data_IF_485843404562
#
_entry.id   IF_485843404562
#
_cell.length_a   1.000
_cell.length_b   1.000
_cell.length_c   1.000
_cell.angle_alpha   90.00
_cell.angle_beta   90.00
_cell.angle_gamma   90.00
#
_symmetry.space_group_name_H-M   'P 1'
#
loop_
_entity.id
_entity.type
_entity.pdbx_description
1 polymer ?
#
# COMPACT_ATOMS: atom_id res chain seq x y z
N UNK A 1 14.86 -6.58 15.15
CA UNK A 1 15.75 -6.04 13.69
C UNK A 1 15.05 -5.13 13.11
N UNK A 2 14.29 -5.48 12.18
CA UNK A 2 12.86 -4.24 11.11
C UNK A 2 12.73 -3.04 12.23
N UNK A 3 11.80 -3.38 12.76
CA UNK A 3 11.70 -2.37 13.84
C UNK A 3 12.83 -1.20 14.47
N UNK A 4 13.96 -1.67 15.17
CA UNK A 4 15.18 -1.16 15.48
C UNK A 4 15.58 -0.38 14.30
N UNK A 5 15.48 -0.85 13.05
CA UNK A 5 16.52 0.36 12.05
C UNK A 5 15.63 0.97 11.71
N UNK A 6 13.98 0.86 11.43
CA UNK A 6 13.26 2.04 11.15
C UNK A 6 13.13 3.06 12.18
N UNK A 7 13.32 2.57 13.50
CA UNK A 7 13.92 3.61 15.19
C UNK A 7 14.92 4.29 14.47
N UNK A 8 16.06 3.91 14.25
CA UNK A 8 17.04 4.90 14.04
C UNK A 8 17.16 6.12 12.68
N UNK A 9 16.10 5.10 11.57
CA UNK A 9 16.13 6.03 10.70
C UNK A 9 14.48 7.30 10.93
N UNK A 10 13.85 6.76 11.90
CA UNK A 10 13.14 7.91 12.20
C UNK A 10 13.61 8.66 13.17
N UNK A 11 14.33 8.53 14.26
CA UNK A 11 15.08 9.45 14.72
C UNK A 11 16.33 10.27 13.87
N UNK A 12 17.15 9.85 13.64
CA UNK A 12 17.71 10.61 12.44
C UNK A 12 17.01 11.30 11.38
N UNK A 13 15.84 11.29 10.96
CA UNK A 13 15.31 12.08 10.55
C UNK A 13 14.47 13.36 11.10
N UNK A 14 13.86 12.86 12.08
CA UNK A 14 13.23 13.94 13.20
C UNK A 14 14.47 14.76 13.80
N UNK A 15 15.12 14.48 13.56
CA UNK A 15 16.73 15.05 14.57
C UNK A 15 16.96 16.21 13.57
N UNK A 16 16.76 15.37 12.67
CA UNK A 16 17.70 16.23 10.97
C UNK A 16 16.57 17.40 10.65
N UNK A 17 15.29 17.63 11.54
CA UNK A 17 14.29 18.48 11.06
C UNK A 17 13.15 18.27 10.15
N UNK A 18 12.85 17.10 9.90
CA UNK A 18 11.85 16.66 8.70
C UNK A 18 10.69 17.03 9.25
N UNK A 19 9.64 17.65 8.15
CA UNK A 19 8.31 17.77 8.73
C UNK A 19 7.40 16.93 8.64
N UNK A 20 7.37 15.82 7.07
CA UNK A 20 7.13 14.72 6.45
C UNK A 20 7.52 13.80 6.95
N UNK A 21 7.36 12.47 7.10
CA UNK A 21 8.24 10.91 7.28
C UNK A 21 7.21 10.60 5.80
N UNK A 22 7.93 9.87 4.62
CA UNK A 22 7.25 9.14 3.62
C UNK A 22 7.73 7.32 3.44
N UNK A 23 7.04 6.47 4.14
CA UNK A 23 7.63 5.10 4.03
C UNK A 23 7.20 5.21 2.54
N UNK A 24 8.22 4.85 1.45
CA UNK A 24 8.28 4.34 0.34
C UNK A 24 8.41 3.62 -0.26
N UNK A 25 8.58 2.99 -1.61
CA UNK A 25 8.93 2.03 -2.60
C UNK A 25 8.42 0.20 -1.76
N UNK A 26 6.86 0.65 -1.50
CA UNK A 26 6.49 -0.58 -0.65
C UNK A 26 6.04 -1.69 -1.44
N UNK A 27 6.37 -2.64 -1.34
CA UNK A 27 6.04 -3.92 -1.74
C UNK A 27 6.08 -5.13 -0.75
N UNK A 28 6.02 -4.53 0.12
CA UNK A 28 5.76 -5.41 1.09
C UNK A 28 4.54 -4.98 2.43
N UNK A 29 3.24 -5.31 2.97
CA UNK A 29 2.54 -4.28 3.75
C UNK A 29 2.94 -4.82 5.17
N UNK A 30 3.89 -5.86 5.33
CA UNK A 30 4.72 -6.31 6.92
C UNK A 30 5.64 -5.60 7.39
N UNK A 31 6.42 -5.43 5.82
CA UNK A 31 7.94 -4.38 6.14
C UNK A 31 7.06 -2.97 6.91
N UNK A 32 5.66 -2.40 6.00
CA UNK A 32 5.60 -1.28 6.03
C UNK A 32 5.01 -1.22 7.41
N UNK A 33 4.22 -1.86 8.34
CA UNK A 33 3.47 -2.13 9.62
C UNK A 33 4.94 -2.16 10.50
N UNK A 34 6.27 -2.60 10.03
CA UNK A 34 6.98 -2.75 11.26
C UNK A 34 7.58 -0.86 10.98
N UNK A 35 7.61 -0.51 9.96
CA UNK A 35 7.75 0.94 9.64
C UNK A 35 6.92 2.01 10.72
N UNK A 36 5.93 1.78 10.34
CA UNK A 36 4.51 2.49 10.72
C UNK A 36 4.51 2.12 12.34
N UNK A 37 5.11 1.18 13.13
CA UNK A 37 5.13 0.40 14.37
C UNK A 37 6.23 1.42 14.97
N UNK A 38 7.64 1.23 14.25
CA UNK A 38 8.48 2.32 15.12
C UNK A 38 8.43 4.36 14.89
N UNK A 39 7.14 3.97 13.96
CA UNK A 39 7.26 6.04 13.59
C UNK A 39 6.51 5.91 15.11
N UNK A 40 5.13 5.05 15.24
CA UNK A 40 4.24 5.42 16.25
C UNK A 40 4.86 5.39 17.73
N UNK A 41 5.61 4.24 17.82
CA UNK A 41 6.49 4.13 19.28
C UNK A 41 7.32 5.46 19.35
N UNK A 42 8.06 6.17 18.55
CA UNK A 42 8.51 7.10 18.63
C UNK A 42 7.97 8.37 18.73
N UNK A 43 7.47 8.54 18.14
CA UNK A 43 6.19 10.04 18.30
C UNK A 43 5.88 9.80 19.97
N UNK A 44 4.78 8.82 20.25
CA UNK A 44 4.51 8.15 21.94
C UNK A 44 5.65 8.91 22.78
N UNK A 45 6.93 8.12 22.50
CA UNK A 45 7.97 8.56 23.26
C UNK A 45 8.03 9.68 23.50
N UNK A 46 8.30 10.45 22.62
CA UNK A 46 8.97 12.04 22.64
C UNK A 46 7.95 12.74 22.55
N UNK A 47 6.37 12.57 22.72
CA UNK A 47 5.46 13.30 22.57
C UNK A 47 5.22 14.31 21.79
N UNK A 48 5.90 14.21 20.04
CA UNK A 48 5.47 14.61 19.07
C UNK A 48 4.48 13.92 18.11
N UNK A 49 4.03 14.81 16.88
CA UNK A 49 3.38 13.99 15.69
C UNK A 49 3.87 14.62 15.00
N UNK A 50 4.47 14.05 13.21
CA UNK A 50 4.40 14.54 11.75
C UNK A 50 3.50 13.48 11.08
N UNK A 51 3.06 14.51 9.86
CA UNK A 51 2.66 14.05 9.07
C UNK A 51 3.04 12.67 8.58
N UNK A 52 1.91 11.49 8.24
CA UNK A 52 3.06 10.28 7.52
C UNK A 52 2.52 10.35 6.37
N UNK A 53 3.00 9.83 5.61
CA UNK A 53 2.86 9.37 3.42
C UNK A 53 3.23 8.16 3.78
N UNK A 54 2.56 7.27 2.92
CA UNK A 54 3.01 6.13 2.08
C UNK A 54 3.09 5.84 0.66
N UNK A 55 3.92 5.45 0.31
CA UNK A 55 3.88 5.25 -1.31
C UNK A 55 4.35 3.55 -1.36
N UNK A 56 3.46 3.62 -2.30
CA UNK A 56 3.63 1.52 -3.00
C UNK A 56 4.34 0.95 -3.72
N UNK A 57 4.39 0.04 -3.92
CA UNK A 57 5.36 -0.51 -5.98
C UNK A 57 4.37 -1.54 -6.00
N UNK A 58 4.13 -1.16 -7.01
CA UNK A 58 3.28 -2.18 -8.07
C UNK A 58 4.63 -2.85 -9.18
N UNK A 59 5.04 -4.34 -8.80
CA UNK A 59 6.31 -4.44 -9.30
C UNK A 59 5.61 -6.07 -10.32
N UNK A 60 4.83 -6.22 -10.85
CA UNK A 60 4.54 -6.66 -11.69
C UNK A 60 3.22 -6.47 -12.54
N UNK A 61 3.30 -6.79 -14.02
CA UNK A 61 1.53 -6.66 -14.83
C UNK A 61 0.39 -7.18 -14.06
N UNK A 62 0.47 -8.15 -13.31
CA UNK A 62 -0.80 -8.67 -12.76
C UNK A 62 -1.54 -7.59 -12.09
N UNK A 63 -0.67 -5.71 -11.39
CA UNK A 63 -1.21 -4.94 -10.92
C UNK A 63 -0.98 -5.01 -9.40
N UNK A 64 -0.01 -6.09 -8.67
CA UNK A 64 0.21 -6.63 -7.41
C UNK A 64 1.56 -6.24 -7.32
N UNK A 65 1.78 -5.69 -5.88
CA UNK A 65 3.31 -5.53 -5.19
C UNK A 65 3.78 -7.00 -5.15
N UNK A 66 4.98 -6.63 -4.53
CA UNK A 66 6.14 -7.94 -4.46
C UNK A 66 5.15 -9.69 -3.73
N UNK A 67 4.84 -9.04 -2.76
CA UNK A 67 3.61 -10.06 -1.63
C UNK A 67 2.49 -10.11 -2.33
N UNK A 68 2.03 -9.85 -3.23
CA UNK A 68 1.18 -10.04 -4.04
C UNK A 68 -0.58 -9.78 -3.90
N UNK A 69 -0.37 -8.29 -3.21
CA UNK A 69 -1.68 -7.26 -2.79
C UNK A 69 -2.41 -6.71 -4.03
N UNK A 70 -3.07 -6.88 -4.15
CA UNK A 70 -3.70 -5.61 -5.00
C UNK A 70 -3.43 -3.84 -4.73
N UNK A 71 -3.67 -2.90 -5.19
CA UNK A 71 -4.00 -1.42 -4.49
C UNK A 71 -4.69 -1.57 -3.67
N UNK A 72 -5.93 -1.67 -3.41
CA UNK A 72 -6.88 -1.81 -2.57
C UNK A 72 -6.92 -2.40 -1.27
N UNK A 73 -5.72 -3.91 -1.51
CA UNK A 73 -5.67 -4.97 -0.47
C UNK A 73 -4.48 -4.26 0.22
N UNK A 74 -3.51 -3.71 -0.93
CA UNK A 74 -2.32 -2.26 0.14
C UNK A 74 -3.03 -1.48 0.64
N UNK A 75 -4.25 -0.50 0.49
CA UNK A 75 -4.52 0.71 1.06
C UNK A 75 -5.37 -0.45 2.82
N UNK A 76 -6.40 -0.99 2.31
CA UNK A 76 -7.01 -2.03 3.54
C UNK A 76 -6.18 -2.09 4.78
N UNK A 77 -4.81 -2.79 4.50
CA UNK A 77 -3.91 -3.16 4.99
C UNK A 77 -2.86 -2.12 6.07
N UNK A 78 -3.10 -0.72 5.68
CA UNK A 78 -2.38 0.31 6.00
C UNK A 78 -2.84 1.42 6.17
N UNK A 79 -4.54 1.78 6.39
CA UNK A 79 -5.17 2.57 6.43
C UNK A 79 -5.62 2.91 7.51
N UNK A 80 -5.22 1.93 8.64
CA UNK A 80 -5.91 2.19 10.22
C UNK A 80 -4.99 3.42 10.63
N UNK A 81 -3.49 3.64 10.04
CA UNK A 81 -2.37 4.61 10.84
C UNK A 81 -3.20 6.42 9.83
N UNK A 82 -3.90 6.35 9.35
CA UNK A 82 -4.59 7.41 8.55
C UNK A 82 -3.47 8.37 8.13
N UNK A 83 -2.80 7.87 7.20
CA UNK A 83 -1.45 8.63 6.31
C UNK A 83 -2.32 9.70 5.91
N UNK A 84 -1.76 10.74 5.93
CA UNK A 84 -1.65 12.16 5.02
C UNK A 84 -2.52 12.17 3.43
N UNK A 85 -1.37 11.13 2.82
CA UNK A 85 -1.28 10.27 1.46
C UNK A 85 -0.92 8.74 1.64
N UNK A 86 -1.86 8.20 0.10
CA UNK A 86 -1.57 7.02 -0.31
C UNK A 86 -1.03 7.05 -1.25
N UNK A 87 -0.35 6.10 -2.13
CA UNK A 87 -0.24 6.06 -3.80
C UNK A 87 0.53 5.40 -3.64
N UNK A 88 1.31 5.49 -5.59
CA UNK A 88 2.15 4.75 -5.82
C UNK A 88 3.51 4.97 -5.85
N UNK A 89 4.95 4.57 -6.46
CA UNK A 89 6.16 5.05 -6.75
C UNK A 89 6.94 4.23 -7.32
N UNK A 90 7.69 4.17 -8.36
CA UNK A 90 8.69 3.49 -9.02
C UNK A 90 7.66 2.58 -9.90
N UNK A 91 8.63 1.43 -10.46
CA UNK A 91 8.81 0.40 -11.46
C UNK A 91 8.09 0.72 -12.74
N UNK A 92 6.78 1.60 -12.52
CA UNK A 92 6.20 1.86 -13.87
C UNK A 92 6.09 3.26 -13.90
N UNK A 93 6.10 3.37 -15.10
CA UNK A 93 6.06 4.52 -16.02
C UNK A 93 4.34 5.31 -15.60
N UNK A 94 3.98 6.44 -16.31
CA UNK A 94 3.03 7.24 -16.02
C UNK A 94 2.03 6.35 -16.50
N UNK A 95 2.00 5.99 -17.87
CA UNK A 95 0.47 5.19 -18.50
C UNK A 95 0.38 3.68 -17.73
N UNK A 96 1.45 3.07 -17.14
CA UNK A 96 1.13 1.94 -16.59
C UNK A 96 0.49 2.25 -15.01
N UNK A 97 0.63 2.99 -14.51
CA UNK A 97 0.61 3.49 -12.94
C UNK A 97 -0.82 4.10 -12.82
N UNK A 98 -1.44 4.23 -14.06
CA UNK A 98 -2.79 5.49 -14.35
C UNK A 98 -3.87 4.55 -13.38
N UNK A 99 -3.94 3.06 -13.68
CA UNK A 99 -5.17 2.30 -13.79
C UNK A 99 -5.44 2.13 -11.99
N UNK A 100 -3.80 1.91 -11.33
CA UNK A 100 -3.99 1.89 -9.79
C UNK A 100 -4.00 3.28 -8.78
N UNK A 101 -3.83 4.25 -9.52
CA UNK A 101 -4.14 6.00 -9.21
C UNK A 101 -5.53 6.05 -9.10
N UNK A 102 -5.85 5.72 -10.58
CA UNK A 102 -7.55 5.91 -10.40
C UNK A 102 -8.75 4.91 -9.24
N UNK A 103 -7.99 3.62 -9.62
CA UNK A 103 -8.63 3.07 -8.18
C UNK A 103 -8.57 3.43 -7.34
N UNK A 104 -7.42 4.03 -6.77
CA UNK A 104 -7.43 4.10 -5.30
C UNK A 104 -7.89 5.92 -5.00
N UNK A 105 -8.74 6.75 -6.58
CA UNK A 105 -8.87 7.84 -6.37
C UNK A 105 -9.89 8.03 -5.90
N UNK A 106 -11.19 6.41 -6.31
CA UNK A 106 -12.60 6.35 -5.97
C UNK A 106 -13.16 6.08 -4.44
N UNK A 107 -11.74 5.56 -3.96
CA UNK A 107 -11.92 4.51 -2.79
C UNK A 107 -11.39 4.64 -1.45
N UNK A 108 -10.35 5.61 -1.43
CA UNK A 108 -9.76 6.46 -0.42
C UNK A 108 -9.84 7.57 0.16
N UNK A 109 -10.15 7.68 1.08
CA UNK A 109 -10.56 8.90 1.72
C UNK A 109 -9.26 9.98 2.22
N UNK A 110 -8.13 9.89 1.74
CA UNK A 110 -6.88 10.21 2.55
C UNK A 110 -6.10 11.25 1.04
N UNK A 111 -5.54 11.74 1.13
CA UNK A 111 -4.98 12.23 -0.45
C UNK A 111 -4.28 11.25 -1.11
N UNK A 112 -4.14 11.18 -2.71
CA UNK A 112 -3.45 10.37 -3.42
C UNK A 112 -2.32 10.75 -4.04
N UNK A 113 -0.80 10.32 -3.76
CA UNK A 113 0.43 11.03 -4.63
C UNK A 113 0.65 9.58 -5.03
N UNK A 114 1.52 10.14 -6.35
CA UNK A 114 2.17 9.22 -7.63
C UNK A 114 3.53 9.88 -7.71
N UNK A 115 4.52 8.75 -8.13
CA UNK A 115 5.58 8.95 -8.40
C UNK A 115 5.91 8.29 -9.08
N UNK A 116 5.70 8.12 -10.89
CA UNK A 116 6.06 7.43 -11.83
C UNK A 116 7.61 7.85 -12.15
N UNK A 117 8.03 6.51 -12.83
CA UNK A 117 9.30 6.75 -13.08
C UNK A 117 8.85 7.26 -14.70
N UNK A 118 10.45 7.78 -15.56
CA UNK A 118 10.67 8.57 -16.93
C UNK A 118 10.12 7.26 -17.87
N UNK A 119 8.84 6.65 -18.06
CA UNK A 119 8.79 5.31 -18.29
C UNK A 119 9.22 3.83 -17.79
N UNK A 120 9.25 3.22 -18.70
CA UNK A 120 10.03 1.93 -18.45
C UNK A 120 11.50 1.82 -18.79
N UNK A 121 12.40 1.42 -17.93
CA UNK A 121 13.58 1.13 -18.20
C UNK A 121 13.48 0.13 -19.54
N UNK A 122 14.60 0.82 -20.78
CA UNK A 122 15.09 0.02 -22.06
C UNK A 122 16.42 -0.99 -21.64
N UNK A 123 16.61 -1.59 -22.81
CA UNK A 123 17.44 -3.04 -22.41
C UNK A 123 18.87 -2.74 -22.16
N UNK A 124 19.63 -1.33 -21.44
CA UNK A 124 20.53 -0.73 -20.83
C UNK A 124 20.42 -0.31 -19.82
N UNK A 125 18.74 -0.44 -18.83
CA UNK A 125 18.68 0.38 -18.10
C UNK A 125 18.68 1.95 -17.85
N UNK A 126 18.83 2.35 -18.93
CA UNK A 126 18.29 4.07 -19.40
C UNK A 126 17.01 4.11 -19.67
N UNK A 127 16.38 4.99 -19.24
CA UNK A 127 14.86 6.00 -19.13
C UNK A 127 14.81 6.80 -20.32
N UNK A 128 13.59 6.49 -21.42
CA UNK A 128 13.43 6.80 -22.61
C UNK A 128 12.46 8.09 -23.10
N UNK A 129 11.51 7.97 -22.12
CA UNK A 129 10.40 8.64 -22.10
C UNK A 129 10.56 10.23 -21.73
N UNK A 130 9.90 11.30 -22.54
CA UNK A 130 10.56 12.86 -22.70
C UNK A 130 9.54 13.18 -21.62
N UNK A 131 9.74 14.40 -20.77
CA UNK A 131 9.23 15.35 -19.71
C UNK A 131 7.89 15.51 -20.44
N UNK A 132 7.40 16.20 -21.63
CA UNK A 132 6.26 16.36 -21.79
C UNK A 132 5.23 15.32 -22.62
N UNK A 133 6.16 13.91 -22.55
CA UNK A 133 5.05 12.33 -22.96
C UNK A 133 4.78 12.37 -21.34
N UNK A 134 5.15 12.06 -20.38
CA UNK A 134 5.00 12.17 -18.91
C UNK A 134 3.96 13.23 -18.44
N UNK A 135 3.92 14.37 -18.79
CA UNK A 135 3.29 15.66 -18.30
C UNK A 135 2.45 15.49 -18.89
N UNK A 136 1.94 14.92 -20.51
CA UNK A 136 0.97 14.64 -21.00
C UNK A 136 0.05 13.72 -20.78
N UNK A 137 0.32 12.50 -20.02
CA UNK A 137 -0.52 11.79 -19.16
C UNK A 137 -0.91 12.41 -18.23
N UNK A 138 0.33 12.86 -17.17
CA UNK A 138 -0.26 13.16 -15.86
C UNK A 138 -1.63 14.29 -16.17
N UNK A 139 -1.04 15.20 -16.68
CA UNK A 139 -2.30 16.24 -16.92
C UNK A 139 -3.81 15.36 -17.46
N UNK A 140 -4.01 14.52 -17.64
CA UNK A 140 -5.00 13.60 -17.80
C UNK A 140 -5.68 13.24 -16.41
N UNK A 141 -5.05 12.54 -15.68
CA UNK A 141 -5.45 12.10 -14.43
C UNK A 141 -5.25 13.41 -13.31
N UNK A 142 -4.83 14.53 -13.46
CA UNK A 142 -4.72 15.69 -13.10
C UNK A 142 -6.49 16.32 -13.54
N UNK A 143 -6.85 16.32 -14.90
CA UNK A 143 -8.14 16.35 -15.78
C UNK A 143 -9.09 15.55 -15.05
N UNK A 144 -8.78 14.47 -14.58
CA UNK A 144 -10.13 13.22 -14.03
C UNK A 144 -10.63 13.68 -12.63
N UNK A 145 -9.62 14.40 -12.25
CA UNK A 145 -9.62 14.43 -10.53
C UNK A 145 -8.92 13.38 -10.30
N UNK A 146 -7.88 12.86 -10.27
CA UNK A 146 -7.31 11.16 -10.10
C UNK A 146 -6.18 11.70 -8.80
N UNK A 147 -5.38 12.72 -8.48
CA UNK A 147 -4.52 13.07 -7.60
C UNK A 147 -4.34 14.35 -6.65
N UNK A 148 -3.53 14.53 -5.98
CA UNK A 148 -3.08 15.62 -5.35
C UNK A 148 -1.95 16.18 -4.85
N UNK A 149 -0.77 14.80 -5.11
CA UNK A 149 0.40 14.97 -5.00
C UNK A 149 1.12 14.29 -6.34
N UNK A 150 1.76 14.86 -6.95
CA UNK A 150 2.57 14.54 -7.70
C UNK A 150 3.92 14.59 -7.50
N UNK A 151 4.95 13.73 -8.20
CA UNK A 151 6.30 13.96 -8.40
C UNK A 151 6.76 12.83 -9.41
N UNK A 152 7.97 12.78 -9.45
CA UNK A 152 8.58 11.83 -10.16
C UNK A 152 9.63 10.58 -9.61
N UNK A 153 9.95 9.65 -10.00
CA UNK A 153 10.75 8.66 -9.67
C UNK A 153 12.07 8.47 -10.30
N UNK A 154 13.09 7.49 -10.95
CA UNK A 154 13.94 6.64 -11.53
C UNK A 154 13.88 7.10 -13.07
N UNK A 155 14.82 7.62 -13.27
CA UNK A 155 14.56 8.65 -14.91
C UNK A 155 14.06 10.08 -14.37
N UNK A 156 13.69 10.83 -13.76
CA UNK A 156 13.21 11.64 -13.55
C UNK A 156 13.89 12.95 -13.37
N UNK A 157 14.21 14.42 -13.99
CA UNK A 157 14.87 14.89 -13.83
C UNK A 157 14.29 16.33 -13.50
N UNK A 158 14.69 17.75 -12.97
CA UNK A 158 14.18 18.70 -12.63
C UNK A 158 12.93 19.28 -14.04
N UNK A 159 13.57 19.07 -14.88
CA UNK A 159 12.81 19.48 -15.90
C UNK A 159 11.54 18.72 -16.54
N UNK A 160 11.52 17.32 -15.75
CA UNK A 160 10.33 16.54 -15.57
C UNK A 160 9.21 17.15 -15.09
N UNK A 161 9.65 17.49 -13.61
CA UNK A 161 8.70 18.17 -12.71
C UNK A 161 8.54 19.66 -13.27
N UNK A 162 9.20 20.50 -13.81
CA UNK A 162 8.92 21.18 -14.35
C UNK A 162 7.59 21.44 -15.48
N UNK A 163 7.76 20.35 -16.19
CA UNK A 163 6.62 20.20 -17.38
C UNK A 163 5.08 19.58 -16.86
N UNK A 164 5.35 18.66 -15.48
CA UNK A 164 4.52 17.95 -14.72
C UNK A 164 3.64 19.41 -14.04
N UNK A 165 4.16 20.44 -13.59
CA UNK A 165 4.04 21.72 -12.96
C UNK A 165 3.24 22.10 -14.07
N UNK A 166 3.54 22.12 -15.38
CA UNK A 166 3.04 23.68 -16.15
C UNK A 166 1.84 23.10 -16.66
N UNK A 167 1.74 21.24 -16.58
CA UNK A 167 0.98 20.66 -17.35
C UNK A 167 -0.50 20.33 -16.26
N UNK A 168 0.02 20.33 -15.26
CA UNK A 168 -1.34 19.82 -13.91
C UNK A 168 -1.85 21.11 -13.24
N UNK A 169 -1.21 22.41 -13.47
CA UNK A 169 -1.55 23.64 -12.73
C UNK A 169 -2.94 24.28 -13.27
N UNK A 170 -3.67 24.11 -14.44
CA UNK A 170 -4.68 24.68 -15.00
C UNK A 170 -6.02 23.89 -14.04
N UNK A 171 -6.09 22.22 -13.63
CA UNK A 171 -6.75 21.70 -13.00
C UNK A 171 -6.50 21.74 -11.44
N UNK A 172 -8.22 21.90 -10.60
CA UNK A 172 -7.97 21.56 -9.54
C UNK A 172 -7.28 20.17 -8.63
N UNK A 173 -6.79 20.10 -7.58
CA UNK A 173 -6.28 18.86 -7.17
C UNK A 173 -7.94 18.02 -6.72
N UNK A 174 -7.61 16.71 -6.97
CA UNK A 174 -8.63 15.86 -6.94
C UNK A 174 -9.45 16.37 -5.11
N UNK A 175 -11.05 16.17 -5.37
CA UNK A 175 -11.86 15.92 -4.25
C UNK A 175 -11.87 14.79 -3.30
N UNK A 176 -11.77 14.60 -1.74
CA UNK A 176 -11.68 13.48 -1.31
C UNK A 176 -13.22 12.59 -1.56
N UNK A 177 -13.40 11.68 -1.96
CA UNK A 177 -14.70 11.03 -1.91
C UNK A 177 -15.15 10.57 0.25
N UNK A 178 -16.56 10.91 0.09
CA UNK A 178 -17.06 10.47 1.25
C UNK A 178 -17.49 8.79 0.84
N UNK A 179 -16.44 8.03 1.56
CA UNK A 179 -16.48 6.56 1.92
C UNK A 179 -17.75 6.12 2.79
N UNK A 180 -18.46 5.01 2.73
CA UNK A 180 -19.40 4.27 3.53
C UNK A 180 -18.39 3.59 4.40
N UNK A 181 -18.65 4.17 5.81
CA UNK A 181 -17.84 3.00 6.87
C UNK A 181 -18.73 1.48 7.10
N UNK A 182 -17.50 0.82 6.15
CA UNK A 182 -17.21 -0.79 6.46
C UNK A 182 -16.04 -0.93 6.95
N UNK A 183 -16.32 -2.57 7.23
CA UNK A 183 -15.37 -3.92 8.19
C UNK A 183 -14.96 -3.82 6.65
N UNK A 184 -13.15 -3.26 6.71
CA UNK A 184 -12.60 -3.49 5.54
C UNK A 184 -11.22 -4.31 6.27
N UNK A 185 -10.72 -5.33 5.48
CA UNK A 185 -10.42 -6.36 5.72
C UNK A 185 -8.76 -6.45 4.80
N UNK A 186 -8.13 -6.99 4.49
CA UNK A 186 -7.32 -7.41 3.05
C UNK A 186 -6.26 -8.81 3.65
N UNK A 187 -6.09 -9.54 2.58
CA UNK A 187 -5.28 -10.80 2.30
C UNK A 187 -4.37 -10.37 1.17
N UNK A 188 -4.48 -10.57 -0.02
CA UNK A 188 -4.35 -10.66 -1.18
C UNK A 188 -4.75 -9.78 -1.61
N UNK A 189 -5.91 -9.75 -2.06
CA UNK A 189 -7.91 -9.24 -2.16
C UNK A 189 -7.93 -8.32 -1.33
N UNK A 190 -8.84 -6.92 -1.25
CA UNK A 190 -9.54 -6.54 -0.48
C UNK A 190 -11.23 -7.17 -0.14
N UNK A 191 -11.17 -7.57 1.09
CA UNK A 191 -12.48 -7.93 1.88
C UNK A 191 -13.12 -7.11 2.36
N UNK A 192 -14.39 -6.24 2.16
CA UNK A 192 -15.20 -5.80 2.52
C UNK A 192 -16.75 -6.30 2.93
N UNK A 193 -16.73 -5.74 4.15
CA UNK A 193 -18.38 -6.54 5.18
C UNK A 193 -19.49 -5.60 4.80
N UNK A 194 -19.99 -5.24 4.48
CA UNK A 194 -21.74 -4.54 4.60
C UNK A 194 -22.74 -4.70 4.93
N UNK A 195 -23.72 -3.47 4.43
CA UNK A 195 -25.03 -4.09 5.08
C UNK A 195 -25.36 -4.86 3.47
N UNK A 196 -24.49 -4.77 2.53
CA UNK A 196 -25.20 -5.65 1.37
C UNK A 196 -24.48 -7.18 1.44
N UNK A 197 -23.63 -7.46 1.65
CA UNK A 197 -23.03 -8.61 2.48
C UNK A 197 -23.89 -9.46 2.60
N UNK A 198 -23.39 -11.17 1.43
CA UNK A 198 -23.63 -12.42 2.23
C UNK A 198 -22.77 -12.70 3.42
N UNK A 199 -23.92 -13.47 3.69
CA UNK A 199 -23.38 -14.12 5.33
C UNK A 199 -21.46 -14.90 4.85
N UNK A 200 -20.96 -13.95 5.93
CA UNK A 200 -19.48 -14.30 5.89
C UNK A 200 -19.27 -15.43 7.06
N UNK A 201 -18.23 -16.52 6.45
CA UNK A 201 -17.84 -17.87 7.49
C UNK A 201 -16.61 -17.13 7.39
N UNK A 202 -16.34 -17.72 8.97
CA UNK A 202 -14.94 -17.29 9.79
C UNK A 202 -14.39 -19.09 10.41
N UNK A 203 -13.10 -19.38 9.32
CA UNK A 203 -12.67 -20.61 9.95
C UNK A 203 -11.90 -20.80 11.00
N UNK A 204 -12.47 -21.22 12.33
CA UNK A 204 -11.58 -21.60 13.57
C UNK A 204 -10.51 -22.51 13.69
N UNK A 205 -10.41 -23.58 12.62
CA UNK A 205 -9.91 -24.82 12.77
C UNK A 205 -8.14 -24.73 12.90
N UNK A 206 -7.60 -23.15 12.75
CA UNK A 206 -6.39 -23.31 12.86
C UNK A 206 -5.99 -22.34 14.07
N UNK A 207 -6.34 -23.00 15.03
CA UNK A 207 -6.33 -22.16 16.37
C UNK A 207 -5.99 -23.88 17.42
N UNK A 208 -4.96 -23.62 18.31
CA UNK A 208 -4.18 -24.28 19.01
C UNK A 208 -5.36 -24.85 20.61
N UNK A 209 -5.83 -23.68 21.24
CA UNK A 209 -6.75 -23.35 21.72
C UNK A 209 -8.27 -24.07 21.09
N UNK A 210 -8.60 -23.99 20.19
CA UNK A 210 -9.89 -24.37 19.75
C UNK A 210 -9.67 -25.70 19.18
N UNK A 211 -8.83 -26.30 18.78
CA UNK A 211 -8.51 -27.79 17.66
C UNK A 211 -7.72 -28.67 18.22
N UNK A 212 -8.36 -29.70 18.69
CA UNK A 212 -7.31 -30.61 19.35
C UNK A 212 -5.74 -31.40 17.77
N UNK A 213 -6.81 -31.24 16.88
CA UNK A 213 -6.14 -31.42 15.66
C UNK A 213 -5.45 -30.99 15.70
N UNK A 214 -5.46 -29.41 15.64
CA UNK A 214 -4.48 -28.62 14.55
C UNK A 214 -3.36 -28.72 16.05
N UNK A 215 -3.66 -28.69 17.08
CA UNK A 215 -2.70 -28.42 18.52
C UNK A 215 -1.72 -29.25 18.39
N UNK A 216 -1.93 -30.55 17.97
CA UNK A 216 -1.22 -31.74 17.94
C UNK A 216 -0.29 -31.70 16.83
N UNK A 217 -0.61 -31.57 15.75
CA UNK A 217 0.27 -31.11 14.50
C UNK A 217 1.28 -29.79 14.73
N UNK A 218 0.85 -28.60 15.42
CA UNK A 218 2.19 -27.62 15.61
C UNK A 218 2.68 -28.16 16.30
N UNK A 219 2.51 -28.92 17.70
CA UNK A 219 3.32 -29.86 18.42
C UNK A 219 3.93 -30.66 18.22
N UNK A 220 3.72 -31.43 17.07
CA UNK A 220 4.30 -32.62 16.32
C UNK A 220 5.42 -31.94 15.18
N UNK A 221 5.14 -30.82 15.50
CA UNK A 221 6.29 -29.87 14.05
C UNK A 221 5.65 -30.39 12.93
N UNK A 222 4.58 -31.30 12.33
CA UNK A 222 3.88 -31.57 11.17
C UNK A 222 2.87 -30.98 10.46
N UNK A 223 3.82 -29.46 9.96
CA UNK A 223 3.39 -27.87 9.80
C UNK A 223 2.41 -28.42 7.66
N UNK A 224 3.12 -29.43 7.28
CA UNK A 224 2.55 -29.84 6.10
C UNK A 224 0.47 -30.03 6.02
N UNK A 225 0.58 -30.94 7.27
CA UNK A 225 -0.76 -31.37 7.71
C UNK A 225 -1.45 -30.49 8.25
N UNK A 226 -0.95 -29.25 9.30
CA UNK A 226 -1.10 -28.35 9.73
C UNK A 226 -1.92 -27.06 8.55
N UNK A 227 -1.04 -26.81 7.46
CA UNK A 227 -1.59 -26.13 6.11
C UNK A 227 -2.88 -26.69 5.45
N UNK A 228 -3.15 -28.27 5.70
CA UNK A 228 -3.77 -29.04 5.25
C UNK A 228 -5.56 -28.80 5.72
N UNK A 229 -5.42 -28.50 6.80
CA UNK A 229 -6.34 -28.05 8.23
C UNK A 229 -6.75 -26.03 7.35
N UNK A 230 -5.76 -25.60 7.48
CA UNK A 230 -5.88 -24.63 6.64
C UNK A 230 -6.86 -24.32 5.36
N UNK A 231 -6.43 -25.37 4.34
CA UNK A 231 -6.57 -25.67 3.45
C UNK A 231 -8.26 -26.02 3.04
N UNK A 232 -8.54 -27.12 3.74
CA UNK A 232 -9.48 -27.36 3.83
C UNK A 232 -10.99 -26.43 4.31
N UNK A 233 -10.55 -25.18 5.55
CA UNK A 233 -11.75 -24.27 5.84
C UNK A 233 -12.25 -23.56 4.56
N UNK A 234 -11.31 -22.89 3.60
CA UNK A 234 -11.23 -22.10 2.47
C UNK A 234 -12.01 -23.32 1.32
N UNK A 235 -11.38 -23.98 1.29
CA UNK A 235 -12.29 -25.03 0.56
C UNK A 235 -13.80 -25.49 0.80
N UNK A 236 -14.02 -25.34 2.04
CA UNK A 236 -15.20 -25.36 2.15
C UNK A 236 -15.88 -24.01 2.80
N UNK A 237 -15.38 -23.27 1.71
CA UNK A 237 -16.34 -22.14 1.93
C UNK A 237 -15.88 -20.94 3.46
N UNK A 238 -15.26 -21.41 3.83
CA UNK A 238 -14.56 -19.99 4.63
C UNK A 238 -14.35 -18.76 3.70
N UNK A 239 -14.27 -17.64 4.40
CA UNK A 239 -14.21 -16.56 3.18
C UNK A 239 -12.98 -16.10 4.45
N UNK A 240 -12.57 -16.03 5.60
CA UNK A 240 -11.96 -15.20 6.42
C UNK A 240 -11.54 -16.31 7.68
N UNK A 241 -10.00 -16.87 7.94
CA UNK A 241 -9.37 -18.05 8.70
C UNK A 241 -8.66 -17.21 9.96
N UNK A 242 -9.59 -17.99 10.95
CA UNK A 242 -8.58 -17.54 12.28
C UNK A 242 -7.57 -17.77 12.25
N UNK A 243 -6.28 -17.47 12.77
CA UNK A 243 -5.05 -18.45 13.21
C UNK A 243 -4.65 -17.91 14.50
N UNK A 244 -4.86 -18.93 15.15
CA UNK A 244 -4.22 -18.70 16.67
C UNK A 244 -3.43 -19.71 17.15
N UNK A 245 -2.10 -19.50 17.55
CA UNK A 245 -0.52 -20.54 17.91
C UNK A 245 -0.76 -20.22 19.15
N UNK A 246 -1.25 -19.73 20.24
CA UNK A 246 -1.32 -19.35 22.00
C UNK A 246 -0.83 -18.42 22.47
#
# INVERSE_FOLDING_TARGET
ALVEAYSEAVKGLVDGGTDILLIETVFDTLNAKAAIFAIDSYFQEHDIELPVMISGTITDASGRTLSGQTALAFWNSLSHIKPISIGFNCALGAQEMRQYVEELSSHVDTYISAHPNAGLPNEFGEYDELPEDMAAEIADWAKQGYLNIIGGCCGTSPEYIKAIIDAVSPYPPRKIPEIETRCRLAGLEPFSIGADSLFVNIGERTNVTGSARFKRLIVDEDYDTALDVAREQVINGAQIIDINMG
#
